data_IF_363599944182
#
_entry.id   IF_363599944182
#
_cell.length_a   1.000
_cell.length_b   1.000
_cell.length_c   1.000
_cell.angle_alpha   90.00
_cell.angle_beta   90.00
_cell.angle_gamma   90.00
#
_symmetry.space_group_name_H-M   'P 1'
#
loop_
_entity.id
_entity.type
_entity.pdbx_description
1 polymer ?
#
# COMPACT_ATOMS: atom_id res chain seq x y z
N UNK A 1 -27.22 7.82 -0.56
CA UNK A 1 -25.52 7.52 -1.19
C UNK A 1 -25.81 5.88 -0.98
N UNK A 2 -26.84 5.06 -1.97
CA UNK A 2 -26.50 3.90 -1.91
C UNK A 2 -26.13 3.45 -2.94
N UNK A 3 -26.12 3.90 -4.21
CA UNK A 3 -25.38 3.51 -5.37
C UNK A 3 -24.02 3.95 -5.35
N UNK A 4 -22.83 4.25 -4.47
CA UNK A 4 -21.56 4.24 -4.42
C UNK A 4 -21.67 2.54 -4.51
N UNK A 5 -21.97 1.97 -3.52
CA UNK A 5 -21.60 0.86 -2.77
C UNK A 5 -21.89 0.39 -4.38
N UNK A 6 -22.45 0.04 -4.73
CA UNK A 6 -22.90 -0.84 -6.08
C UNK A 6 -22.37 -0.56 -7.24
N UNK A 7 -21.54 0.71 -7.31
CA UNK A 7 -20.39 1.14 -8.56
C UNK A 7 -19.25 0.64 -8.00
N UNK A 8 -18.64 0.95 -6.72
CA UNK A 8 -17.23 -0.01 -6.30
C UNK A 8 -17.24 -1.22 -6.20
N UNK A 9 -18.41 -1.99 -6.46
CA UNK A 9 -18.59 -3.63 -6.61
C UNK A 9 -18.49 -3.78 -8.11
N UNK A 10 -19.37 -2.61 -9.17
CA UNK A 10 -19.16 -3.67 -10.37
C UNK A 10 -17.59 -3.06 -10.64
N UNK A 11 -16.89 -2.05 -10.09
CA UNK A 11 -15.64 -1.58 -10.77
C UNK A 11 -14.82 -2.54 -10.22
N UNK A 12 -14.87 -3.40 -9.47
CA UNK A 12 -13.81 -4.58 -8.72
C UNK A 12 -14.41 -5.54 -9.41
N UNK A 13 -15.55 -6.11 -9.97
CA UNK A 13 -16.06 -7.10 -11.23
C UNK A 13 -15.28 -6.55 -12.34
N UNK A 14 -15.37 -5.23 -12.94
CA UNK A 14 -14.88 -5.36 -14.24
C UNK A 14 -13.35 -5.37 -13.83
N UNK A 15 -12.34 -4.60 -12.68
CA UNK A 15 -11.55 -5.05 -12.93
C UNK A 15 -10.30 -6.77 -12.88
N UNK A 16 -11.51 -7.23 -12.30
CA UNK A 16 -11.00 -9.40 -12.04
C UNK A 16 -11.11 -9.71 -13.41
N UNK A 17 -12.03 -9.15 -13.79
CA UNK A 17 -12.55 -10.11 -15.62
C UNK A 17 -11.19 -9.65 -16.27
N UNK A 18 -11.14 -8.10 -16.39
CA UNK A 18 -10.00 -7.23 -17.58
C UNK A 18 -8.29 -8.63 -17.06
N UNK A 19 -8.48 -7.99 -15.54
CA UNK A 19 -7.05 -9.01 -15.15
C UNK A 19 -7.07 -10.50 -16.05
N UNK A 20 -8.48 -11.27 -15.23
CA UNK A 20 -8.46 -12.83 -16.22
C UNK A 20 -7.82 -12.78 -17.61
N UNK A 21 -8.97 -11.93 -18.47
CA UNK A 21 -8.19 -12.25 -19.52
C UNK A 21 -7.11 -11.66 -20.07
N UNK A 22 -6.21 -10.80 -19.50
CA UNK A 22 -5.30 -10.15 -20.05
C UNK A 22 -3.94 -11.19 -19.21
N UNK A 23 -4.31 -11.75 -18.60
CA UNK A 23 -3.29 -12.74 -17.88
C UNK A 23 -3.56 -14.01 -18.79
N UNK A 24 -4.64 -14.55 -18.90
CA UNK A 24 -5.00 -15.13 -19.66
C UNK A 24 -4.02 -15.87 -21.40
N UNK A 25 -4.40 -13.59 -22.28
CA UNK A 25 -3.49 -13.70 -23.31
C UNK A 25 -2.21 -13.48 -23.14
N UNK A 26 -1.94 -13.18 -21.87
CA UNK A 26 -0.55 -13.43 -21.81
C UNK A 26 0.56 -15.20 -21.44
N UNK A 27 -0.72 -15.62 -20.61
CA UNK A 27 0.31 -16.76 -20.89
C UNK A 27 -0.26 -17.54 -22.22
N UNK A 28 -0.68 -17.44 -23.27
CA UNK A 28 -0.70 -18.27 -24.39
C UNK A 28 -0.03 -17.47 -24.96
N UNK A 29 0.63 -16.52 -24.90
CA UNK A 29 1.65 -15.79 -25.88
C UNK A 29 2.94 -16.06 -25.08
N UNK A 30 2.87 -16.59 -24.44
CA UNK A 30 4.16 -17.00 -23.28
C UNK A 30 4.67 -18.87 -23.87
N UNK A 31 3.33 -19.54 -24.03
CA UNK A 31 3.41 -20.79 -24.38
C UNK A 31 3.63 -20.96 -25.78
N UNK A 32 2.68 -19.96 -26.58
CA UNK A 32 3.44 -20.02 -28.44
C UNK A 32 4.66 -19.80 -28.76
N UNK A 33 5.57 -19.66 -27.65
CA UNK A 33 6.64 -19.18 -28.24
C UNK A 33 6.89 -17.60 -28.30
N UNK A 34 6.34 -16.94 -28.47
CA UNK A 34 6.51 -15.38 -28.94
C UNK A 34 7.27 -14.75 -28.50
N UNK A 35 7.47 -14.94 -26.99
CA UNK A 35 9.12 -14.31 -26.05
C UNK A 35 9.92 -14.33 -26.37
N UNK A 36 11.06 -13.48 -27.29
CA UNK A 36 11.89 -13.49 -27.15
C UNK A 36 13.24 -12.93 -26.21
N UNK A 37 14.55 -13.30 -26.23
CA UNK A 37 15.08 -13.25 -24.80
C UNK A 37 15.18 -12.26 -24.37
N UNK A 38 14.89 -11.01 -25.14
CA UNK A 38 15.34 -9.60 -24.52
C UNK A 38 13.93 -9.51 -23.53
N UNK A 39 12.48 -9.53 -24.38
CA UNK A 39 11.37 -9.54 -23.62
C UNK A 39 11.65 -10.56 -22.16
N UNK A 40 11.72 -11.82 -21.55
CA UNK A 40 12.19 -12.20 -20.46
C UNK A 40 12.96 -11.48 -19.81
N UNK A 41 14.24 -10.66 -20.29
CA UNK A 41 15.04 -9.95 -19.37
C UNK A 41 14.36 -8.77 -18.80
N UNK A 42 13.36 -8.04 -19.76
CA UNK A 42 12.38 -7.23 -19.46
C UNK A 42 11.38 -7.40 -18.34
N UNK A 43 10.97 -8.62 -18.23
CA UNK A 43 9.65 -9.03 -17.40
C UNK A 43 10.60 -9.20 -15.82
N UNK A 44 11.90 -9.91 -15.99
CA UNK A 44 12.67 -9.91 -14.60
C UNK A 44 12.92 -8.83 -14.02
N UNK A 45 13.12 -8.02 -14.84
CA UNK A 45 13.43 -6.57 -14.48
C UNK A 45 11.73 -5.95 -13.79
N UNK A 46 11.13 -5.94 -14.69
CA UNK A 46 9.73 -5.89 -14.09
C UNK A 46 9.23 -6.22 -12.86
N UNK A 47 9.30 -7.20 -12.78
CA UNK A 47 9.07 -8.23 -11.83
C UNK A 47 10.14 -8.08 -9.98
N UNK A 48 11.17 -7.99 -10.97
CA UNK A 48 12.32 -6.81 -9.70
C UNK A 48 12.01 -5.38 -9.37
N UNK A 49 11.25 -4.79 -10.24
CA UNK A 49 11.12 -3.25 -9.43
C UNK A 49 9.58 -3.38 -8.99
N UNK A 50 8.41 -4.24 -9.26
CA UNK A 50 7.58 -4.64 -8.53
C UNK A 50 7.60 -4.98 -7.42
N UNK A 51 7.95 -5.95 -6.94
CA UNK A 51 8.49 -6.15 -5.67
C UNK A 51 8.97 -5.19 -4.86
N UNK A 52 9.83 -4.21 -5.57
CA UNK A 52 10.90 -3.39 -4.31
C UNK A 52 9.73 -1.94 -4.30
N UNK A 53 8.53 -2.51 -4.75
CA UNK A 53 7.75 -1.17 -4.84
C UNK A 53 6.73 -1.61 -3.57
N UNK A 54 6.64 -2.95 -4.08
CA UNK A 54 6.19 -3.19 -2.42
C UNK A 54 6.69 -3.04 -1.05
N UNK A 55 7.93 -3.45 -1.14
CA UNK A 55 8.49 -3.14 0.15
C UNK A 55 8.69 -1.73 0.81
N UNK A 56 9.07 -0.92 -0.65
CA UNK A 56 8.88 0.47 -0.02
C UNK A 56 7.39 0.71 0.51
N UNK A 57 6.36 0.35 -0.44
CA UNK A 57 5.00 0.52 0.05
C UNK A 57 4.81 -0.13 1.89
N UNK A 58 5.14 -1.13 1.78
CA UNK A 58 5.40 -1.44 3.74
C UNK A 58 6.29 -0.27 4.09
N UNK A 59 7.21 -0.21 4.12
CA UNK A 59 8.23 0.54 5.05
C UNK A 59 7.91 1.74 4.75
N UNK A 60 7.04 2.62 3.80
CA UNK A 60 6.60 3.52 4.52
C UNK A 60 5.24 3.58 5.63
N UNK A 61 4.76 2.17 6.16
CA UNK A 61 3.75 1.91 6.48
C UNK A 61 4.41 1.98 8.05
N UNK A 62 5.41 1.09 8.04
CA UNK A 62 6.50 1.07 9.07
C UNK A 62 7.08 2.29 10.14
N UNK A 63 7.53 2.63 8.70
CA UNK A 63 7.89 4.29 9.00
C UNK A 63 7.11 5.14 9.94
N UNK A 64 6.34 5.28 9.10
CA UNK A 64 5.01 5.99 9.85
C UNK A 64 4.81 5.97 11.03
N UNK A 65 4.70 3.94 11.45
CA UNK A 65 4.60 3.58 13.02
C UNK A 65 5.80 3.99 13.60
N UNK A 66 6.88 4.08 13.32
CA UNK A 66 7.92 4.28 14.02
C UNK A 66 7.88 5.63 14.22
N UNK A 67 7.56 6.81 13.39
CA UNK A 67 7.74 8.39 13.66
C UNK A 67 6.85 8.65 14.70
N UNK A 68 5.66 7.50 14.25
CA UNK A 68 4.55 8.02 15.58
C UNK A 68 4.87 7.90 16.81
N UNK A 69 5.40 6.39 16.84
CA UNK A 69 5.68 6.36 18.15
C UNK A 69 7.18 6.47 18.78
N UNK A 70 7.95 7.00 18.02
CA UNK A 70 9.09 7.33 18.80
C UNK A 70 9.43 9.02 18.38
N UNK A 71 8.87 9.55 17.56
CA UNK A 71 9.04 11.28 17.85
C UNK A 71 7.69 11.89 18.21
N UNK A 72 6.67 11.56 17.25
CA UNK A 72 4.93 12.41 17.44
C UNK A 72 5.11 11.86 19.40
N UNK A 73 4.54 10.36 19.81
CA UNK A 73 4.09 10.15 21.27
C UNK A 73 5.28 11.23 22.14
N UNK A 74 6.21 11.15 22.75
CA UNK A 74 6.65 12.05 22.88
C UNK A 74 6.94 13.46 22.72
N UNK A 75 6.80 14.33 21.91
CA UNK A 75 6.32 15.51 21.67
C UNK A 75 5.05 16.54 22.09
N UNK A 76 4.19 15.16 21.90
CA UNK A 76 3.32 15.51 22.05
C UNK A 76 2.52 15.36 24.03
N UNK A 77 3.75 14.55 24.52
CA UNK A 77 3.77 14.48 25.98
C UNK A 77 4.43 15.48 26.70
N UNK A 78 5.28 16.29 25.78
CA UNK A 78 5.77 17.56 26.32
C UNK A 78 4.91 18.59 27.05
N UNK A 79 5.68 19.33 28.54
CA UNK A 79 4.97 20.51 28.81
C UNK A 79 4.46 21.28 27.99
N UNK A 80 4.73 22.18 26.59
CA UNK A 80 4.75 22.71 26.11
C UNK A 80 3.32 22.34 24.94
N UNK A 81 3.24 21.52 24.11
CA UNK A 81 2.59 20.41 23.78
C UNK A 81 1.33 20.27 24.30
N UNK A 82 1.08 19.76 25.90
CA UNK A 82 0.45 19.53 26.65
C UNK A 82 -0.43 20.92 27.44
N UNK A 83 -0.03 21.70 27.43
CA UNK A 83 -0.82 23.09 27.62
C UNK A 83 -1.30 23.58 26.47
N UNK A 84 -0.64 23.81 25.51
CA UNK A 84 -1.49 24.43 24.30
C UNK A 84 -1.91 23.35 22.96
N UNK A 85 -2.26 22.25 22.92
CA UNK A 85 -2.38 21.41 21.78
C UNK A 85 -3.67 20.69 22.34
N UNK A 86 -3.16 19.62 23.52
CA UNK A 86 -3.74 18.76 24.21
C UNK A 86 -3.84 18.21 25.36
N UNK A 87 -4.31 19.06 26.19
CA UNK A 87 -3.79 18.75 27.64
C UNK A 87 -4.17 17.74 28.59
N UNK A 88 -5.12 16.69 27.63
CA UNK A 88 -5.48 15.38 28.36
C UNK A 88 -4.84 14.01 28.17
N UNK A 89 -3.33 14.20 26.42
CA UNK A 89 -3.25 13.33 26.40
C UNK A 89 -1.92 12.70 26.92
N UNK A 90 -2.01 11.31 27.07
CA UNK A 90 -0.94 10.25 27.70
C UNK A 90 -0.33 9.58 26.52
N UNK A 91 0.75 9.89 26.78
CA UNK A 91 2.42 9.57 25.81
C UNK A 91 2.80 8.50 26.21
N UNK A 92 1.45 7.61 26.30
CA UNK A 92 1.99 5.57 26.74
C UNK A 92 1.66 5.27 25.22
N UNK A 93 2.64 4.17 24.64
CA UNK A 93 2.30 3.51 23.56
C UNK A 93 1.66 1.54 23.91
N UNK A 94 0.70 1.01 23.51
CA UNK A 94 -0.22 1.69 22.62
C UNK A 94 -0.91 2.70 23.08
N UNK A 95 -1.42 4.08 22.35
CA UNK A 95 -2.38 4.78 22.63
C UNK A 95 -3.04 4.36 21.52
N UNK A 96 -4.76 4.28 21.98
CA UNK A 96 -6.03 4.03 21.31
C UNK A 96 -6.91 5.25 20.63
N UNK A 97 -6.39 6.31 20.19
CA UNK A 97 -6.73 7.71 20.61
C UNK A 97 -6.69 8.29 21.63
N UNK A 98 -7.72 9.58 21.82
CA UNK A 98 -8.30 10.14 23.13
C UNK A 98 -9.16 8.89 24.01
#
# INVERSE_FOLDING_TARGET
>A
MSWAKWSVLVGFIALIVVLYYWFGDAIQESEAGMNSKRIDGSYRWGMSWFIFSEVMFFAAFFGALWYVRTITTPWLGDMDHRLMLWPDFQAVWPNFGP
#
